data_IF_756281192535
#
_entry.id   IF_756281192535
#
_cell.length_a   1.000
_cell.length_b   1.000
_cell.length_c   1.000
_cell.angle_alpha   90.00
_cell.angle_beta   90.00
_cell.angle_gamma   90.00
#
_symmetry.space_group_name_H-M   'P 1'
#
loop_
_entity.id
_entity.type
_entity.pdbx_description
1 polymer ?
#
# COMPACT_ATOMS: atom_id res chain seq x y z
N UNK A 1 6.07 9.51 16.70
CA UNK A 1 7.79 9.12 16.37
C UNK A 1 7.38 8.12 15.51
N UNK A 2 7.30 8.28 14.28
CA UNK A 2 6.98 7.19 13.54
C UNK A 2 7.90 5.46 13.40
N UNK A 3 7.32 4.62 14.40
CA UNK A 3 8.18 3.50 14.44
C UNK A 3 8.85 2.95 13.35
N UNK A 4 9.96 2.96 13.05
CA UNK A 4 11.01 2.09 11.79
C UNK A 4 11.06 1.37 11.73
N UNK A 5 10.71 0.50 12.76
CA UNK A 5 9.87 -1.51 12.86
C UNK A 5 9.11 -1.55 12.14
N UNK A 6 8.10 -0.91 12.28
CA UNK A 6 6.83 -0.60 11.40
C UNK A 6 6.59 -0.41 9.76
N UNK A 7 7.50 0.73 9.42
CA UNK A 7 8.00 1.16 8.33
C UNK A 7 8.40 -0.64 7.36
N UNK A 8 9.35 -0.89 8.46
CA UNK A 8 10.23 -2.16 7.90
C UNK A 8 9.22 -3.32 7.48
N UNK A 9 8.44 -3.59 7.87
CA UNK A 9 7.34 -4.45 7.94
C UNK A 9 6.72 -3.78 7.12
N UNK A 10 6.02 -3.28 7.17
CA UNK A 10 5.26 -2.90 5.67
C UNK A 10 6.31 -2.88 4.31
N UNK A 11 7.35 -2.54 4.23
CA UNK A 11 8.13 -2.22 3.25
C UNK A 11 8.24 -3.81 2.95
N UNK A 12 8.76 -4.92 4.18
CA UNK A 12 8.85 -6.14 3.75
C UNK A 12 7.61 -6.74 2.75
N UNK A 13 6.43 -6.73 3.55
CA UNK A 13 5.34 -6.48 3.17
C UNK A 13 4.91 -6.21 1.49
N UNK A 14 5.42 -5.17 1.40
CA UNK A 14 5.01 -4.36 -0.11
C UNK A 14 6.92 -4.87 -0.95
N UNK A 15 7.81 -5.21 -0.63
CA UNK A 15 8.71 -6.06 -0.75
C UNK A 15 8.32 -7.72 -1.48
N UNK A 16 8.01 -8.24 -0.78
CA UNK A 16 7.02 -9.94 -1.28
C UNK A 16 6.74 -9.99 -2.28
N UNK A 17 5.63 -8.69 -2.39
CA UNK A 17 4.99 -8.42 -4.36
C UNK A 17 6.14 -8.11 -5.40
N UNK A 18 7.23 -7.59 -5.06
CA UNK A 18 8.07 -8.05 -6.22
C UNK A 18 8.95 -9.20 -6.60
N UNK A 19 8.50 -10.26 -5.72
CA UNK A 19 9.30 -11.47 -5.79
C UNK A 19 7.98 -12.18 -6.03
N UNK A 20 6.98 -12.00 -6.33
CA UNK A 20 5.97 -13.07 -6.57
C UNK A 20 5.54 -12.49 -8.09
N UNK A 21 6.43 -12.87 -9.08
CA UNK A 21 5.55 -13.00 -10.16
C UNK A 21 4.46 -14.13 -10.32
N UNK A 22 3.57 -13.07 -9.98
CA UNK A 22 2.09 -13.96 -10.48
C UNK A 22 1.14 -13.32 -9.49
N UNK A 23 0.53 -11.95 -9.94
CA UNK A 23 -0.65 -11.53 -9.85
C UNK A 23 -1.17 -10.72 -11.52
N UNK A 24 -1.98 -10.88 -12.51
CA UNK A 24 -2.67 -9.91 -13.40
C UNK A 24 -3.14 -9.37 -12.61
N UNK A 25 -2.91 -7.96 -11.77
CA UNK A 25 -3.78 -6.66 -11.43
C UNK A 25 -3.75 -5.87 -12.89
N UNK A 26 -4.68 -5.11 -12.53
CA UNK A 26 -4.85 -3.98 -13.97
C UNK A 26 -4.21 -3.28 -13.43
N UNK A 27 -3.55 -3.20 -11.68
CA UNK A 27 -2.40 -2.12 -11.17
C UNK A 27 -1.52 -2.62 -10.84
N UNK A 28 -0.32 -3.06 -11.70
CA UNK A 28 0.75 -3.27 -11.18
C UNK A 28 1.83 -2.98 -10.45
N UNK A 29 1.35 -1.29 -10.32
CA UNK A 29 2.43 -0.70 -9.20
C UNK A 29 1.64 -0.29 -8.25
N UNK A 30 0.30 -1.30 -7.09
CA UNK A 30 0.01 -1.46 -6.45
C UNK A 30 0.07 -2.72 -5.26
N UNK A 31 -0.39 -2.25 -3.96
CA UNK A 31 -0.69 -3.73 -3.28
C UNK A 31 -1.38 -4.53 -3.34
N UNK A 32 -2.21 -5.77 -2.73
CA UNK A 32 -3.41 -6.32 -2.46
C UNK A 32 -4.16 -4.80 -2.05
N UNK A 33 -5.21 -5.26 -1.81
CA UNK A 33 -6.07 -4.28 -1.30
C UNK A 33 -6.25 -4.59 0.43
N UNK A 34 -5.97 -5.74 0.81
CA UNK A 34 -5.54 -6.62 2.02
C UNK A 34 -4.85 -7.40 2.08
N UNK A 35 -4.00 -7.24 3.23
CA UNK A 35 -3.03 -8.47 3.63
C UNK A 35 -2.93 -8.73 4.67
N UNK A 36 -2.48 -9.95 5.65
CA UNK A 36 -2.41 -10.04 7.10
C UNK A 36 -1.48 -10.91 7.20
N UNK A 37 -0.92 -10.51 8.17
CA UNK A 37 0.49 -11.35 9.00
C UNK A 37 0.45 -11.30 10.94
N UNK A 38 0.54 -12.43 11.35
CA UNK A 38 0.07 -12.52 12.79
C UNK A 38 -0.97 -11.43 13.15
N UNK A 39 -0.43 -10.47 14.19
CA UNK A 39 -1.24 -9.12 14.45
C UNK A 39 -0.90 -8.18 13.82
N UNK A 40 -0.55 -7.97 12.75
CA UNK A 40 -0.55 -7.06 11.89
C UNK A 40 -1.69 -7.27 10.36
N UNK A 41 -2.54 -6.18 10.31
CA UNK A 41 -3.55 -5.89 9.04
C UNK A 41 -3.25 -4.63 8.22
N UNK A 42 -2.76 -5.15 6.80
CA UNK A 42 -2.35 -4.05 5.68
C UNK A 42 -3.64 -3.88 4.99
N UNK A 43 -4.00 -2.44 5.00
CA UNK A 43 -5.12 -2.11 3.91
C UNK A 43 -4.39 -0.93 3.08
N UNK A 44 -5.41 -1.12 1.49
CA UNK A 44 -4.92 0.27 0.65
C UNK A 44 -6.41 -0.05 0.04
N UNK A 45 -6.64 1.46 -0.16
CA UNK A 45 -8.06 1.71 -0.90
C UNK A 45 -7.86 2.58 -1.60
N UNK A 46 -8.02 2.77 -2.75
CA UNK A 46 -7.74 3.88 -3.80
C UNK A 46 -8.32 4.00 -4.97
N UNK A 47 -8.82 5.30 -5.21
CA UNK A 47 -9.81 5.60 -6.31
C UNK A 47 -8.80 6.14 -7.56
N UNK A 48 -9.07 5.74 -8.69
CA UNK A 48 -8.94 6.74 -10.10
C UNK A 48 -8.51 5.60 -11.17
N UNK A 49 -7.85 6.63 -12.08
CA UNK A 49 -6.70 5.86 -13.04
C UNK A 49 -5.29 6.07 -12.80
N UNK A 50 -4.42 5.45 -13.59
CA UNK A 50 -3.06 6.01 -13.70
C UNK A 50 -2.77 7.36 -13.83
N UNK A 51 -3.94 8.17 -14.55
CA UNK A 51 -3.51 9.07 -15.05
C UNK A 51 -4.15 9.84 -14.03
N UNK A 52 -4.96 9.75 -12.95
CA UNK A 52 -4.99 10.55 -11.86
C UNK A 52 -5.65 9.47 -10.74
N UNK A 53 -5.03 9.49 -9.52
CA UNK A 53 -5.54 8.59 -8.55
C UNK A 53 -4.94 9.67 -7.05
N UNK A 54 -6.00 8.56 -6.16
CA UNK A 54 -5.46 9.18 -4.62
C UNK A 54 -5.70 7.34 -4.09
N UNK A 55 -5.10 7.64 -3.06
CA UNK A 55 -5.62 6.32 -1.70
C UNK A 55 -4.97 6.53 -0.31
N UNK A 56 -5.51 5.72 0.61
CA UNK A 56 -5.27 5.56 1.89
C UNK A 56 -4.54 4.05 1.97
N UNK A 57 -3.34 4.26 2.17
CA UNK A 57 -2.67 2.99 2.72
C UNK A 57 -2.75 3.18 4.56
N UNK A 58 -2.91 2.02 4.77
CA UNK A 58 -3.48 1.54 6.49
C UNK A 58 -2.81 0.49 6.90
N UNK A 59 -1.97 0.47 8.23
CA UNK A 59 -1.57 -0.73 9.52
C UNK A 59 -1.89 -0.66 10.38
N UNK A 60 -2.95 -1.75 10.63
CA UNK A 60 -3.63 -1.74 12.13
C UNK A 60 -2.34 -3.39 12.89
N UNK A 61 -2.29 -2.63 14.15
CA UNK A 61 -1.65 -3.98 14.80
C UNK A 61 -3.10 -4.46 16.26
N UNK A 62 -3.32 -5.53 15.94
CA UNK A 62 -4.26 -6.08 16.64
C UNK A 62 -5.31 -5.31 16.90
N UNK A 63 -5.76 -4.92 15.63
CA UNK A 63 -7.13 -4.04 15.11
C UNK A 63 -7.42 -2.78 15.39
N UNK A 64 -5.99 -1.94 15.99
CA UNK A 64 -5.32 -0.55 16.25
C UNK A 64 -4.61 -0.04 15.05
N UNK A 65 -5.09 0.77 14.64
CA UNK A 65 -4.45 1.68 13.70
C UNK A 65 -3.01 2.42 13.65
N UNK A 66 -1.52 1.93 13.16
CA UNK A 66 -0.32 2.33 14.13
C UNK A 66 0.48 3.00 12.89
N UNK A 67 -0.34 3.38 11.90
CA UNK A 67 0.28 4.00 10.49
C UNK A 67 -1.05 4.18 9.92
N UNK A 68 -0.53 5.42 9.15
CA UNK A 68 -1.33 6.02 8.03
C UNK A 68 -0.71 6.56 6.72
N UNK A 69 -1.09 6.07 5.57
CA UNK A 69 -0.18 7.79 4.23
C UNK A 69 -1.97 7.72 3.96
N UNK A 70 -1.43 8.79 3.05
CA UNK A 70 -2.44 9.44 1.94
C UNK A 70 -1.46 9.52 1.31
N UNK A 71 -1.52 8.77 -0.34
CA UNK A 71 -0.97 9.19 -1.49
C UNK A 71 -1.81 9.76 -2.90
N UNK A 72 -1.34 10.80 -3.58
CA UNK A 72 -1.47 10.32 -4.58
C UNK A 72 -1.03 10.74 -5.98
N UNK A 73 -1.13 10.69 -7.32
CA UNK A 73 -0.50 10.70 -8.31
C UNK A 73 -0.80 10.53 -9.67
N UNK A 74 -0.39 10.74 -10.70
CA UNK A 74 -1.03 10.67 -11.87
C UNK A 74 0.04 11.16 -13.26
N UNK A 75 -0.15 11.15 -14.44
CA UNK A 75 0.43 11.42 -15.45
C UNK A 75 0.63 13.27 -15.61
N UNK A 76 1.80 13.81 -15.73
CA UNK A 76 1.84 15.17 -15.53
C UNK A 76 1.33 15.30 -17.06
N UNK A 77 0.68 16.21 -17.73
CA UNK A 77 0.27 16.66 -19.10
C UNK A 77 1.37 17.80 -19.48
N UNK A 78 2.06 18.25 -19.89
CA UNK A 78 2.81 18.77 -20.54
C UNK A 78 1.75 19.99 -21.35
N UNK A 79 1.81 21.03 -21.04
CA UNK A 79 0.82 22.43 -21.69
C UNK A 79 1.27 22.50 -23.27
#
# INVERSE_FOLDING_TARGET
MVNLTLIRHAESLANAKRITKEHKTDEPFRGPNNFKEDNFEYKDENKGSIENFKGVERIFYKGKEVYRLYYHGGVIKNK
#
